data_IF_188701841567
#
_entry.id   IF_188701841567
#
_cell.length_a   1.000
_cell.length_b   1.000
_cell.length_c   1.000
_cell.angle_alpha   90.00
_cell.angle_beta   90.00
_cell.angle_gamma   90.00
#
_symmetry.space_group_name_H-M   'P 1'
#
loop_
_entity.id
_entity.type
_entity.pdbx_description
1 polymer ?
#
# COMPACT_ATOMS: atom_id res chain seq x y z
N UNK A 1 20.72 -10.03 -8.74
CA UNK A 1 19.18 -10.28 -9.14
C UNK A 1 18.89 -10.93 -7.33
N UNK A 2 18.16 -10.16 -6.75
CA UNK A 2 17.76 -10.51 -5.83
C UNK A 2 16.87 -11.35 -5.70
N UNK A 3 16.35 -13.04 -4.98
CA UNK A 3 15.56 -13.19 -5.20
C UNK A 3 14.11 -13.40 -5.11
N UNK A 4 13.30 -13.66 -6.45
CA UNK A 4 12.07 -13.41 -6.28
C UNK A 4 10.80 -13.21 -5.16
N UNK A 5 10.50 -12.39 -4.21
CA UNK A 5 9.57 -11.84 -3.29
C UNK A 5 8.30 -13.41 -3.62
N UNK A 6 7.64 -13.53 -2.85
CA UNK A 6 5.95 -13.92 -3.04
C UNK A 6 5.18 -12.91 -2.30
N UNK A 7 4.81 -12.73 -2.80
CA UNK A 7 3.72 -11.62 -2.28
C UNK A 7 2.06 -11.58 -2.52
N UNK A 8 1.15 -11.58 -1.22
CA UNK A 8 -0.01 -11.65 -1.07
C UNK A 8 -0.49 -10.43 -1.58
N UNK A 9 -1.11 -9.85 -2.35
CA UNK A 9 -2.06 -8.35 -2.13
C UNK A 9 -3.30 -8.57 -2.27
N UNK A 10 -4.00 -7.66 -1.48
CA UNK A 10 -5.38 -6.95 -1.33
C UNK A 10 -5.79 -6.11 -2.01
N UNK A 11 -6.97 -5.54 -2.11
CA UNK A 11 -6.77 -4.75 -2.62
C UNK A 11 -6.09 -4.84 -4.66
N UNK A 12 -6.78 -4.94 -5.80
CA UNK A 12 -6.16 -4.93 -6.65
C UNK A 12 -6.85 -3.57 -7.86
N UNK A 13 -7.47 -2.91 -7.15
CA UNK A 13 -8.10 -1.74 -7.36
C UNK A 13 -7.12 -0.51 -8.38
N UNK A 14 -7.74 0.71 -8.61
CA UNK A 14 -6.51 1.49 -9.36
C UNK A 14 -5.29 1.81 -8.72
N UNK A 15 -4.85 1.85 -7.29
CA UNK A 15 -3.16 2.38 -6.80
C UNK A 15 -3.15 0.63 -6.69
N UNK A 16 -3.21 -0.05 -5.85
CA UNK A 16 -3.07 -1.51 -5.43
C UNK A 16 -2.64 -2.23 -6.66
N UNK A 17 -3.55 -2.38 -7.49
CA UNK A 17 -3.84 -2.95 -9.06
C UNK A 17 -2.20 -2.39 -9.78
N UNK A 18 -1.78 -1.32 -9.83
CA UNK A 18 -0.73 -0.55 -10.31
C UNK A 18 0.54 -1.18 -9.68
N UNK A 19 0.76 -0.70 -8.38
CA UNK A 19 1.88 -1.35 -7.52
C UNK A 19 1.87 -3.31 -7.76
N UNK A 20 0.94 -3.90 -7.63
CA UNK A 20 0.98 -5.56 -7.75
C UNK A 20 1.10 -5.76 -9.35
N UNK A 21 0.86 -5.22 -10.38
CA UNK A 21 1.16 -5.23 -11.87
C UNK A 21 2.54 -5.37 -12.19
N UNK A 22 3.34 -4.00 -11.21
CA UNK A 22 4.60 -3.74 -11.45
C UNK A 22 5.27 -4.50 -10.96
N UNK A 23 4.70 -4.72 -9.74
CA UNK A 23 6.27 -5.91 -9.26
C UNK A 23 5.93 -7.53 -9.48
N UNK A 24 4.58 -7.51 -10.10
CA UNK A 24 4.70 -8.97 -10.73
C UNK A 24 5.87 -8.88 -12.55
N UNK A 25 5.31 -7.89 -12.96
CA UNK A 25 6.28 -7.52 -14.00
C UNK A 25 8.14 -7.44 -14.12
N UNK A 26 8.25 -6.95 -12.67
CA UNK A 26 9.54 -6.96 -12.15
C UNK A 26 9.95 -8.31 -11.63
N UNK A 27 9.27 -9.40 -11.52
CA UNK A 27 9.52 -10.95 -11.62
C UNK A 27 9.35 -11.80 -10.30
N UNK A 28 8.35 -10.49 -9.67
CA UNK A 28 8.10 -11.23 -8.22
C UNK A 28 6.75 -12.60 -8.34
N UNK A 29 6.60 -13.31 -7.21
CA UNK A 29 5.25 -13.96 -7.25
C UNK A 29 4.27 -13.17 -6.50
N UNK A 30 3.38 -12.53 -7.64
CA UNK A 30 2.44 -11.72 -6.47
C UNK A 30 1.12 -12.58 -7.10
N UNK A 31 0.17 -13.02 -5.76
CA UNK A 31 -1.07 -13.33 -5.88
C UNK A 31 -1.92 -12.20 -5.54
N UNK A 32 -3.15 -12.11 -5.85
CA UNK A 32 -3.75 -10.38 -5.72
C UNK A 32 -5.73 -11.07 -5.72
N UNK A 33 -5.99 -10.46 -4.35
CA UNK A 33 -7.24 -10.77 -4.01
C UNK A 33 -8.16 -9.49 -3.97
N UNK A 34 -9.30 -9.50 -4.88
CA UNK A 34 -10.62 -8.27 -4.78
C UNK A 34 -11.40 -8.51 -5.36
N UNK A 35 -12.41 -8.19 -4.40
CA UNK A 35 -13.59 -8.77 -4.89
C UNK A 35 -14.32 -8.22 -6.30
N UNK A 36 -13.36 -7.28 -7.08
CA UNK A 36 -13.76 -7.22 -8.61
C UNK A 36 -12.89 -8.28 -9.07
N UNK A 37 -13.68 -8.76 -10.15
CA UNK A 37 -12.84 -9.27 -10.79
C UNK A 37 -12.49 -9.67 -11.88
N UNK A 38 -12.51 -7.86 -12.32
CA UNK A 38 -12.39 -7.40 -13.34
C UNK A 38 -11.06 -6.49 -13.16
N UNK A 39 -10.78 -6.03 -11.47
CA UNK A 39 -9.43 -5.46 -10.89
C UNK A 39 -8.45 -6.42 -10.97
N UNK A 40 -8.94 -7.72 -10.49
CA UNK A 40 -7.72 -9.04 -10.26
C UNK A 40 -7.60 -9.73 -11.88
N UNK A 41 -8.38 -9.22 -12.75
CA UNK A 41 -8.24 -9.77 -14.25
C UNK A 41 -6.81 -8.63 -14.93
N UNK A 42 -7.29 -7.51 -14.65
CA UNK A 42 -5.93 -6.94 -14.42
C UNK A 42 -4.50 -7.03 -14.29
N UNK A 43 -4.80 -7.58 -13.52
CA UNK A 43 -3.62 -7.95 -12.69
C UNK A 43 -3.20 -8.83 -13.15
N UNK A 44 -3.89 -10.25 -13.33
CA UNK A 44 -3.29 -11.57 -14.11
C UNK A 44 -2.67 -11.45 -15.32
N UNK A 45 -2.92 -10.42 -16.32
CA UNK A 45 -3.03 -9.98 -17.85
C UNK A 45 -0.91 -9.70 -17.74
N UNK A 46 -0.68 -9.05 -16.72
CA UNK A 46 0.50 -8.48 -15.89
C UNK A 46 1.22 -9.22 -15.36
N UNK A 47 0.93 -11.21 -15.54
CA UNK A 47 1.50 -12.13 -14.40
C UNK A 47 1.48 -12.52 -13.23
N UNK A 48 0.39 -11.63 -12.59
CA UNK A 48 -0.15 -12.26 -10.92
C UNK A 48 -0.78 -13.35 -11.34
N UNK A 49 -0.89 -14.62 -10.45
CA UNK A 49 -2.16 -15.13 -9.62
C UNK A 49 -2.72 -14.24 -9.28
N UNK A 50 -4.45 -14.71 -9.88
CA UNK A 50 -5.86 -14.67 -8.75
C UNK A 50 -5.73 -15.43 -7.73
N UNK A 51 -6.68 -14.85 -6.98
CA UNK A 51 -7.19 -15.87 -5.60
C UNK A 51 -8.35 -15.48 -5.56
N UNK A 52 -9.04 -16.33 -5.21
CA UNK A 52 -10.70 -16.31 -4.81
C UNK A 52 -11.38 -15.70 -2.70
N UNK A 53 -9.87 -15.78 -1.99
CA UNK A 53 -10.02 -14.65 -1.16
C UNK A 53 -8.55 -14.29 -0.53
N UNK A 54 -8.55 -13.20 0.55
CA UNK A 54 -7.33 -12.74 0.94
C UNK A 54 -6.74 -13.71 2.01
N UNK A 55 -6.95 -14.97 2.51
CA UNK A 55 -6.25 -15.70 3.14
C UNK A 55 -5.81 -16.36 2.23
N UNK A 56 -6.38 -16.91 1.30
CA UNK A 56 -5.50 -17.72 0.04
C UNK A 56 -4.17 -16.60 -0.61
N UNK A 57 -4.68 -15.06 -0.68
CA UNK A 57 -3.54 -14.36 -1.15
C UNK A 57 -1.99 -14.30 -0.13
N UNK A 58 -2.69 -14.55 1.03
CA UNK A 58 -1.58 -14.39 2.08
C UNK A 58 -1.08 -15.53 2.03
N UNK A 59 -1.10 -16.52 2.36
CA UNK A 59 -0.47 -18.22 2.53
C UNK A 59 0.62 -18.03 1.61
N UNK A 60 1.84 -18.63 2.27
CA UNK A 60 2.98 -18.69 1.96
C UNK A 60 3.72 -17.79 1.06
N UNK A 61 3.07 -16.57 2.02
CA UNK A 61 3.50 -14.76 1.15
C UNK A 61 4.69 -14.58 2.24
N UNK A 62 5.89 -13.89 1.89
CA UNK A 62 6.80 -13.74 2.56
C UNK A 62 6.66 -12.33 2.83
N UNK A 63 5.41 -11.52 1.71
CA UNK A 63 4.81 -10.16 2.22
C UNK A 63 3.72 -9.86 2.18
N UNK A 64 2.90 -9.07 2.73
CA UNK A 64 1.21 -9.17 2.23
C UNK A 64 1.07 -7.29 2.18
N UNK A 65 0.38 -7.06 0.87
CA UNK A 65 0.01 -5.71 1.01
C UNK A 65 -1.22 -5.55 0.98
N UNK A 66 -1.60 -4.10 1.37
CA UNK A 66 -3.07 -4.28 1.50
C UNK A 66 -3.49 -2.54 0.60
N UNK A 67 -4.24 -1.82 -0.09
CA UNK A 67 -4.38 -1.08 -0.45
C UNK A 67 -6.15 -1.11 -0.99
N UNK A 68 -6.47 -0.55 0.58
CA UNK A 68 -7.80 -0.25 0.14
C UNK A 68 -8.56 0.79 0.97
N UNK A 69 -10.13 1.17 0.26
CA UNK A 69 -10.57 2.22 0.34
C UNK A 69 -11.37 2.76 1.52
N UNK A 70 -11.07 2.42 2.40
CA UNK A 70 -11.55 2.50 3.36
C UNK A 70 -10.72 2.18 4.85
N UNK A 71 -10.89 2.74 6.07
CA UNK A 71 -9.84 2.11 7.28
C UNK A 71 -10.77 1.12 7.66
N UNK A 72 -11.84 1.11 7.59
CA UNK A 72 -12.23 -0.12 8.41
C UNK A 72 -12.27 -1.24 7.58
N UNK A 73 -12.31 -1.26 5.86
CA UNK A 73 -11.57 -2.43 5.30
C UNK A 73 -9.99 -3.07 5.68
N UNK A 74 -9.16 -1.87 6.53
CA UNK A 74 -8.04 -2.43 6.42
C UNK A 74 -8.33 -3.21 7.48
N UNK A 75 -9.05 -2.55 8.72
CA UNK A 75 -9.20 -3.66 9.94
C UNK A 75 -9.70 -4.65 9.51
N UNK A 76 -10.90 -4.92 9.64
CA UNK A 76 -11.77 -6.05 9.14
C UNK A 76 -10.64 -6.77 8.37
N UNK A 77 -9.72 -6.75 7.57
CA UNK A 77 -8.75 -7.71 6.49
C UNK A 77 -7.93 -7.78 7.74
N UNK A 78 -7.05 -7.12 8.36
CA UNK A 78 -6.14 -7.87 9.27
C UNK A 78 -7.11 -8.78 10.40
N UNK A 79 -8.06 -8.29 10.74
CA UNK A 79 -8.80 -9.23 11.72
C UNK A 79 -9.17 -10.77 11.46
N UNK A 80 -9.57 -10.39 10.21
CA UNK A 80 -9.56 -11.77 9.26
C UNK A 80 -8.29 -12.62 9.32
N UNK A 81 -7.39 -12.03 8.80
CA UNK A 81 -5.96 -12.44 8.55
C UNK A 81 -5.17 -12.93 9.75
N UNK A 82 -5.27 -12.51 10.84
CA UNK A 82 -3.73 -12.73 11.87
C UNK A 82 -3.80 -13.72 12.85
N UNK A 83 -5.18 -14.28 12.23
CA UNK A 83 -4.96 -16.19 12.98
C UNK A 83 -4.66 -16.96 11.55
N UNK A 84 -4.39 -16.33 10.24
CA UNK A 84 -4.12 -17.10 9.53
C UNK A 84 -2.64 -17.00 8.78
N UNK A 85 -2.27 -15.67 9.17
CA UNK A 85 -0.50 -15.44 8.50
C UNK A 85 0.30 -16.00 9.55
N UNK A 86 1.55 -16.79 8.63
CA UNK A 86 2.69 -17.40 9.00
C UNK A 86 3.49 -16.98 9.60
N UNK A 87 4.50 -17.31 10.64
CA UNK A 87 5.24 -16.58 11.43
C UNK A 87 6.74 -15.99 10.33
N UNK A 88 6.86 -15.11 10.13
CA UNK A 88 8.27 -14.68 9.45
C UNK A 88 7.66 -13.54 8.17
N UNK A 89 6.14 -13.43 7.88
CA UNK A 89 5.84 -12.69 7.48
C UNK A 89 5.68 -11.21 7.18
N UNK A 90 5.61 -10.35 6.43
CA UNK A 90 5.50 -8.76 6.77
C UNK A 90 4.55 -8.52 6.58
N UNK A 91 3.31 -7.33 7.53
CA UNK A 91 2.42 -7.18 6.95
C UNK A 91 2.71 -5.59 6.16
N UNK A 92 2.23 -4.99 5.05
CA UNK A 92 2.65 -3.74 4.17
C UNK A 92 0.86 -2.77 3.73
N UNK A 93 0.95 -1.79 4.54
CA UNK A 93 -0.32 -1.27 4.24
C UNK A 93 -0.09 -0.22 3.56
N UNK A 94 -0.21 -0.02 2.21
CA UNK A 94 -0.06 1.23 1.03
C UNK A 94 -1.75 1.98 1.43
N UNK A 95 -2.22 1.83 1.71
CA UNK A 95 -3.94 2.06 1.77
C UNK A 95 -3.28 3.62 2.90
N UNK A 96 -4.68 4.64 2.29
CA UNK A 96 -4.23 5.99 2.87
C UNK A 96 -5.54 5.73 4.16
N UNK A 97 -4.82 5.54 5.22
CA UNK A 97 -5.37 5.36 6.88
C UNK A 97 -5.15 6.49 7.98
N UNK A 98 -5.79 6.75 8.54
CA UNK A 98 -5.40 7.56 9.86
C UNK A 98 -4.23 7.05 11.07
N UNK A 99 -3.48 7.71 11.86
CA UNK A 99 -2.71 6.76 12.90
C UNK A 99 -3.13 5.70 13.84
N UNK A 100 -4.24 6.17 14.16
CA UNK A 100 -4.68 5.18 15.26
C UNK A 100 -5.39 4.22 14.80
N UNK A 101 -5.33 4.30 13.17
CA UNK A 101 -6.18 2.75 12.53
C UNK A 101 -4.84 2.14 12.55
N UNK A 102 -3.86 2.76 12.00
CA UNK A 102 -2.15 2.15 11.88
C UNK A 102 -2.02 1.48 13.28
N UNK A 103 -1.64 2.47 14.19
CA UNK A 103 -1.38 1.86 15.16
C UNK A 103 -1.93 0.76 16.37
N UNK A 104 -2.89 0.79 15.87
CA UNK A 104 -4.43 -0.18 16.37
C UNK A 104 -3.92 -1.69 15.48
N UNK A 105 -3.77 -1.68 13.88
CA UNK A 105 -3.08 -2.85 13.21
C UNK A 105 -2.10 -3.10 13.93
N UNK A 106 -1.19 -2.42 13.93
CA UNK A 106 0.18 -3.15 14.40
C UNK A 106 0.31 -3.82 15.60
N UNK A 107 -0.39 -2.96 17.05
CA UNK A 107 -0.78 -3.89 17.76
C UNK A 107 -1.55 -4.83 17.96
N UNK A 108 -2.75 -5.15 16.90
CA UNK A 108 -3.25 -6.19 16.55
C UNK A 108 -2.20 -7.61 15.97
N UNK A 109 -1.21 -7.07 15.31
CA UNK A 109 -0.32 -7.73 14.81
C UNK A 109 0.67 -8.54 15.36
N UNK A 110 1.24 -7.27 16.53
CA UNK A 110 2.55 -7.36 17.31
C UNK A 110 2.11 -8.99 18.31
N UNK A 111 0.82 -9.09 18.72
CA UNK A 111 0.12 -10.15 19.42
C UNK A 111 0.69 -11.54 19.03
N UNK A 112 0.70 -11.49 17.57
CA UNK A 112 1.54 -12.56 17.12
C UNK A 112 2.65 -12.45 16.22
N UNK A 113 3.43 -11.99 17.04
CA UNK A 113 5.19 -11.69 16.27
C UNK A 113 5.31 -10.99 14.86
N UNK A 114 3.76 -10.89 14.51
CA UNK A 114 3.67 -10.10 12.74
C UNK A 114 4.03 -8.25 12.71
N UNK A 115 5.19 -8.45 12.10
CA UNK A 115 5.72 -7.03 11.95
C UNK A 115 4.89 -6.53 10.90
N UNK A 116 4.13 -5.46 10.81
CA UNK A 116 3.87 -4.13 10.28
C UNK A 116 4.34 -2.77 9.80
N UNK A 117 4.27 -2.99 8.48
CA UNK A 117 4.80 -1.77 7.84
C UNK A 117 3.76 -0.85 7.63
N UNK A 118 3.42 0.63 7.80
CA UNK A 118 2.72 1.55 6.73
C UNK A 118 3.95 2.23 5.79
N UNK A 119 2.75 2.38 4.93
CA UNK A 119 3.59 2.75 3.59
C UNK A 119 2.68 3.36 2.51
N UNK A 120 1.99 4.12 3.15
CA UNK A 120 1.32 5.39 2.11
C UNK A 120 2.18 5.65 0.81
N UNK A 121 1.14 6.16 -0.09
CA UNK A 121 1.76 6.22 -1.27
C UNK A 121 1.64 7.68 -1.54
N UNK A 122 2.45 8.43 -2.75
CA UNK A 122 2.39 9.63 -3.29
C UNK A 122 2.03 9.50 -4.97
N UNK A 123 1.53 10.86 -5.55
CA UNK A 123 1.04 10.66 -7.11
C UNK A 123 0.13 10.03 -6.92
N UNK A 124 0.51 9.39 -8.70
CA UNK A 124 -1.02 8.78 -9.25
C UNK A 124 -0.75 7.39 -9.67
N UNK A 125 -2.04 6.54 -9.70
CA UNK A 125 -2.00 4.91 -10.49
C UNK A 125 -0.84 4.70 -11.70
N UNK A 126 -0.94 5.88 -12.44
CA UNK A 126 -0.22 6.11 -13.23
C UNK A 126 1.30 6.07 -13.23
N UNK A 127 1.17 7.09 -12.26
CA UNK A 127 3.05 7.09 -11.93
C UNK A 127 3.38 5.93 -11.01
N UNK A 128 2.59 4.97 -10.43
CA UNK A 128 2.84 3.71 -9.97
C UNK A 128 3.20 2.87 -10.65
N UNK A 129 2.57 2.54 -11.86
CA UNK A 129 3.33 1.44 -13.43
C UNK A 129 4.50 1.29 -13.49
N UNK A 130 4.70 3.31 -13.11
CA UNK A 130 6.03 3.52 -13.98
C UNK A 130 7.45 3.16 -12.70
N UNK A 131 6.58 2.91 -11.12
CA UNK A 131 7.69 2.64 -10.44
C UNK A 131 8.28 4.80 -9.84
N UNK A 132 7.15 5.48 -9.77
CA UNK A 132 7.88 6.36 -9.99
C UNK A 132 7.04 7.89 -9.16
N UNK A 133 6.36 6.48 -8.12
CA UNK A 133 5.78 6.99 -6.81
C UNK A 133 6.72 7.05 -5.58
N UNK A 134 6.75 8.25 -4.87
CA UNK A 134 7.53 8.55 -3.55
C UNK A 134 6.32 7.46 -2.59
N UNK A 135 7.27 6.60 -1.46
CA UNK A 135 6.64 6.08 -0.68
C UNK A 135 7.02 6.73 0.60
N UNK A 136 6.46 6.98 1.86
CA UNK A 136 6.08 7.34 3.11
C UNK A 136 6.09 6.15 3.84
N UNK A 137 7.46 5.27 4.55
CA UNK A 137 7.03 4.25 5.67
C UNK A 137 7.42 4.31 6.73
N UNK A 138 7.22 4.15 7.22
CA UNK A 138 6.92 3.83 9.29
C UNK A 138 6.78 2.50 9.48
N UNK A 139 7.49 1.86 10.81
CA UNK A 139 7.07 0.77 11.76
C UNK A 139 8.67 0.26 12.03
N UNK A 140 8.87 -0.87 12.91
CA UNK A 140 9.91 -1.48 13.49
C UNK A 140 10.91 -0.91 12.67
N UNK A 141 12.32 -0.54 12.62
CA UNK A 141 13.16 -0.35 12.11
C UNK A 141 13.91 -1.45 11.48
N UNK A 142 13.71 -2.94 12.11
CA UNK A 142 14.54 -3.58 11.18
C UNK A 142 13.43 -4.41 10.06
N UNK A 143 12.51 -4.10 10.21
CA UNK A 143 11.15 -4.37 9.36
C UNK A 143 11.65 -3.37 8.34
N UNK A 144 11.34 -2.31 8.67
CA UNK A 144 11.33 -0.61 7.23
C UNK A 144 12.76 -1.43 6.80
N UNK A 145 14.17 -1.63 7.29
CA UNK A 145 15.16 -2.36 6.55
C UNK A 145 15.11 -3.57 5.59
N UNK A 146 14.62 -4.45 6.24
CA UNK A 146 14.13 -5.92 5.44
C UNK A 146 13.05 -5.74 3.95
N UNK A 147 11.95 -4.80 4.02
CA UNK A 147 11.58 -4.49 3.44
C UNK A 147 11.89 -3.41 2.06
N UNK A 148 12.93 -2.90 2.76
CA UNK A 148 13.48 -1.65 1.54
C UNK A 148 13.30 -2.18 0.51
N UNK A 149 14.62 -3.19 0.05
CA UNK A 149 14.89 -3.49 -1.36
C UNK A 149 13.45 -3.59 -1.76
N UNK A 150 12.52 -4.45 -1.71
CA UNK A 150 11.13 -4.51 -2.02
C UNK A 150 10.66 -3.01 -2.47
N UNK A 151 10.49 -2.03 -1.50
CA UNK A 151 9.82 -1.07 -2.06
C UNK A 151 10.58 -0.47 -2.85
N UNK A 152 11.87 0.06 -2.82
CA UNK A 152 12.85 0.24 -4.49
C UNK A 152 12.06 -0.71 -5.66
N UNK A 153 11.48 -1.55 -5.57
CA UNK A 153 10.98 -2.11 -7.05
C UNK A 153 9.57 -1.63 -7.15
N UNK A 154 9.01 -0.50 -6.81
CA UNK A 154 7.82 -0.10 -7.29
C UNK A 154 7.74 1.19 -6.70
N UNK A 155 8.61 1.84 -6.03
CA UNK A 155 9.20 3.47 -5.83
C UNK A 155 10.87 3.96 -6.57
N UNK A 156 10.22 5.26 -6.61
CA UNK A 156 11.44 6.09 -7.17
C UNK A 156 12.15 6.45 -5.73
N UNK A 157 11.48 6.60 -4.73
CA UNK A 157 12.06 6.98 -3.29
C UNK A 157 11.32 6.46 -2.50
N UNK A 158 12.03 6.44 -1.19
CA UNK A 158 11.58 5.77 -0.35
C UNK A 158 12.11 6.41 1.07
N UNK A 159 10.94 7.68 1.89
CA UNK A 159 11.34 8.48 2.63
C UNK A 159 10.68 7.69 3.88
N UNK A 160 11.79 6.89 4.86
CA UNK A 160 11.82 6.26 6.13
C UNK A 160 11.18 7.58 7.34
N UNK A 161 10.08 7.63 7.54
CA UNK A 161 9.41 8.40 8.52
C UNK A 161 9.52 7.70 10.68
N UNK A 162 10.02 6.55 10.39
CA UNK A 162 9.98 6.01 11.88
C UNK A 162 9.36 5.34 12.30
N UNK A 163 8.03 5.46 12.48
CA UNK A 163 6.72 5.17 12.86
C UNK A 163 5.19 5.30 12.09
N UNK A 164 4.35 4.40 12.15
CA UNK A 164 3.26 4.15 11.34
C UNK A 164 2.82 5.20 11.31
N UNK A 165 2.46 6.26 12.62
CA UNK A 165 1.67 7.27 13.31
C UNK A 165 2.59 8.50 11.98
N UNK A 166 3.50 8.67 12.08
CA UNK A 166 4.10 9.44 11.22
C UNK A 166 4.24 9.13 9.88
N UNK A 167 4.64 8.03 9.25
CA UNK A 167 4.21 7.42 8.09
C UNK A 167 2.27 8.03 7.39
N UNK A 168 1.38 7.97 8.06
CA UNK A 168 0.10 7.96 7.62
C UNK A 168 -0.02 9.57 8.23
N UNK A 169 0.45 10.02 9.19
CA UNK A 169 0.43 11.77 9.41
C UNK A 169 0.70 12.39 8.59
N UNK A 170 1.89 12.21 7.88
CA UNK A 170 2.49 12.44 6.89
C UNK A 170 1.70 12.45 5.65
N UNK A 171 1.37 11.44 5.15
CA UNK A 171 0.79 11.53 4.08
C UNK A 171 -0.85 12.30 4.10
N UNK A 172 -1.24 12.23 5.17
CA UNK A 172 -2.85 12.83 5.51
C UNK A 172 -2.40 14.49 5.37
N UNK A 173 -1.67 14.93 6.26
CA UNK A 173 -0.94 16.52 5.53
C UNK A 173 -0.43 16.77 4.59
N UNK A 174 -0.02 15.61 3.87
CA UNK A 174 0.45 16.17 2.53
C UNK A 174 -1.04 16.30 1.28
N UNK A 175 -1.69 15.01 2.07
CA UNK A 175 -3.40 15.52 0.93
C UNK A 175 -4.22 16.27 1.25
N UNK A 176 -3.86 16.89 2.44
CA UNK A 176 -4.63 18.23 3.18
C UNK A 176 -4.21 19.51 2.87
N UNK A 177 -2.57 19.61 2.42
CA UNK A 177 -2.00 20.82 1.64
C UNK A 177 -2.44 20.74 -0.19
N UNK A 178 -2.20 19.57 -0.49
CA UNK A 178 -2.54 19.51 -1.39
C UNK A 178 -3.95 20.00 -2.12
N UNK A 179 -5.11 19.49 -1.25
CA UNK A 179 -6.27 19.54 -1.69
C UNK A 179 -6.69 20.78 -1.66
N UNK A 180 -6.15 21.46 -0.15
CA UNK A 180 -6.21 23.02 -0.05
C UNK A 180 -5.58 24.11 -1.38
N UNK A 181 -4.31 23.48 -1.66
CA UNK A 181 -4.18 24.48 -2.64
C UNK A 181 -4.47 24.13 -3.84
N UNK A 182 -5.10 23.41 -4.51
CA UNK A 182 -5.97 22.85 -5.36
C UNK A 182 -7.20 23.83 -5.72
N UNK A 183 -7.99 23.94 -4.21
CA UNK A 183 -9.29 24.51 -3.51
C UNK A 183 -8.57 26.38 -4.02
N UNK A 184 -7.97 26.83 -3.66
CA UNK A 184 -6.76 28.10 -3.52
C UNK A 184 -7.05 28.51 -4.95
N UNK A 185 -6.38 27.56 -5.50
CA UNK A 185 -6.03 27.95 -7.38
C UNK A 185 -7.36 27.91 -8.43
N UNK A 186 -8.29 27.27 -7.76
CA UNK A 186 -9.77 26.81 -8.50
C UNK A 186 -10.45 28.51 -8.10
N UNK A 187 -10.36 29.33 -7.62
CA UNK A 187 -10.91 30.32 -6.48
C UNK A 187 -10.52 31.35 -7.23
N UNK A 188 -9.02 31.45 -7.16
CA UNK A 188 -8.08 32.61 -8.02
C UNK A 188 -8.73 32.28 -9.42
N UNK A 189 -8.39 31.45 -10.10
CA UNK A 189 -9.15 31.05 -11.49
C UNK A 189 -10.12 31.72 -12.15
N UNK A 190 -11.16 31.93 -11.17
CA UNK A 190 -12.79 31.98 -11.29
C UNK A 190 -12.36 33.17 -11.31
N UNK A 191 -11.64 33.93 -9.95
CA UNK A 191 -11.63 35.49 -10.40
C UNK A 191 -11.18 36.18 -11.44
N UNK A 192 -10.05 35.58 -11.33
CA UNK A 192 -9.08 36.24 -12.80
C UNK A 192 -9.61 36.39 -14.12
N UNK A 193 -11.10 34.87 -14.28
CA UNK A 193 -11.44 35.19 -15.52
C UNK A 193 -12.36 36.45 -15.53
N UNK A 194 -13.20 36.56 -13.98
CA UNK A 194 -14.36 38.08 -13.78
C UNK A 194 -13.27 38.98 -14.26
N UNK A 195 -12.15 39.10 -13.57
CA UNK A 195 -11.69 40.38 -13.89
C UNK A 195 -11.32 40.43 -15.28
N UNK A 196 -11.21 40.12 -16.04
CA UNK A 196 -10.83 40.18 -17.53
C UNK A 196 -9.50 38.96 -17.90
#
# INVERSE_FOLDING_TARGET
MTGGWKIGFIGAGKMGGAVARRLATRGHQVRVYDPSREATRACTVAGAGACDSAAEAASEADAVFTSLPLPEHVVDTYRSLVSVLEPGIVCVDVSTIDPIVARGISDLLAEREIPFVACPLGKTPEHAERGEIPVFVGGPRETVAFVHPLLEEFAESVHDLGTVEAATTFKLISNLVGMTNVAVLAEGYVLARRAG
#
